data_IF_435309632798
#
_entry.id   IF_435309632798
#
_cell.length_a   1.000
_cell.length_b   1.000
_cell.length_c   1.000
_cell.angle_alpha   90.00
_cell.angle_beta   90.00
_cell.angle_gamma   90.00
#
_symmetry.space_group_name_H-M   'P 1'
#
loop_
_entity.id
_entity.type
_entity.pdbx_description
1 polymer ?
#
# COMPACT_ATOMS: atom_id res chain seq x y z
N UNK A 1 -25.32 54.13 15.97
CA UNK A 1 -24.28 53.06 15.29
C UNK A 1 -24.07 52.23 15.97
N UNK A 2 -24.26 50.83 14.51
CA UNK A 2 -24.54 50.02 14.32
C UNK A 2 -23.22 49.08 14.50
N UNK A 3 -22.81 47.95 15.58
CA UNK A 3 -21.68 47.40 15.56
C UNK A 3 -22.19 46.40 14.99
N UNK A 4 -21.50 45.70 13.88
CA UNK A 4 -21.61 44.83 13.33
C UNK A 4 -20.74 43.64 14.38
N UNK A 5 -20.76 42.50 14.93
CA UNK A 5 -19.83 41.49 15.28
C UNK A 5 -19.81 41.01 14.72
N UNK A 6 -18.67 40.94 14.59
CA UNK A 6 -18.23 39.50 13.30
C UNK A 6 -18.10 38.34 14.27
N UNK A 7 -18.99 37.49 13.73
CA UNK A 7 -18.96 35.81 14.48
C UNK A 7 -17.42 35.18 13.38
N UNK A 8 -16.40 35.18 14.51
CA UNK A 8 -15.26 34.76 13.71
C UNK A 8 -15.70 33.20 14.01
N UNK A 9 -16.23 31.85 13.24
CA UNK A 9 -16.80 31.15 13.02
C UNK A 9 -15.03 29.81 13.23
N UNK A 10 -15.01 29.68 14.34
CA UNK A 10 -13.63 28.80 14.10
C UNK A 10 -14.24 27.45 13.61
N UNK A 11 -13.34 27.20 12.27
CA UNK A 11 -13.65 26.14 11.57
C UNK A 11 -12.95 24.67 12.44
N UNK A 12 -13.57 24.30 12.73
CA UNK A 12 -12.85 23.05 13.91
C UNK A 12 -12.30 21.99 12.35
N UNK A 13 -10.68 21.93 12.41
CA UNK A 13 -9.91 20.77 11.38
C UNK A 13 -10.50 19.90 12.45
N UNK A 14 -11.15 18.61 12.19
CA UNK A 14 -11.35 17.06 12.62
C UNK A 14 -10.13 16.52 11.46
N UNK A 15 -9.11 16.41 12.45
CA UNK A 15 -7.84 15.44 12.15
C UNK A 15 -8.35 14.09 11.54
N UNK A 16 -8.04 13.94 10.00
CA UNK A 16 -8.70 12.98 9.28
C UNK A 16 -8.15 11.46 10.22
N UNK A 17 -9.18 10.69 9.92
CA UNK A 17 -8.52 9.35 10.38
C UNK A 17 -7.19 8.34 9.89
N UNK A 18 -6.92 8.91 8.76
CA UNK A 18 -6.03 8.78 7.60
C UNK A 18 -4.67 8.86 8.40
N UNK A 19 -4.43 10.32 9.34
CA UNK A 19 -3.15 10.18 10.26
C UNK A 19 -3.07 9.36 11.32
N UNK A 20 -4.14 8.68 12.00
CA UNK A 20 -4.34 7.60 12.83
C UNK A 20 -3.50 6.71 12.69
N UNK A 21 -3.89 6.12 11.33
CA UNK A 21 -3.79 5.10 10.66
C UNK A 21 -2.19 4.88 9.79
N UNK A 22 -2.13 6.03 9.24
CA UNK A 22 0.09 5.86 9.15
C UNK A 22 0.61 6.21 10.35
N UNK A 23 0.29 6.71 11.67
CA UNK A 23 0.96 6.44 13.06
C UNK A 23 1.29 4.90 13.32
N UNK A 24 0.23 4.12 13.34
CA UNK A 24 -0.28 2.80 13.60
C UNK A 24 0.83 1.83 12.51
N UNK A 25 0.55 2.49 11.41
CA UNK A 25 1.73 1.39 10.14
C UNK A 25 2.94 1.71 10.46
N UNK A 26 3.22 2.98 10.88
CA UNK A 26 4.62 3.62 10.76
C UNK A 26 5.00 2.81 11.70
N UNK A 27 4.56 2.45 13.60
CA UNK A 27 5.26 1.96 14.52
C UNK A 27 4.63 0.68 14.04
N UNK A 28 4.09 -0.66 13.60
CA UNK A 28 4.17 -1.69 13.15
C UNK A 28 5.22 -1.94 12.08
N UNK A 29 5.73 -0.98 11.24
CA UNK A 29 6.69 -0.99 10.30
C UNK A 29 8.19 -0.91 11.38
N UNK A 30 8.10 -0.18 12.14
CA UNK A 30 9.33 0.00 13.10
C UNK A 30 9.89 -1.67 14.02
N UNK A 31 8.71 -1.92 14.40
CA UNK A 31 8.81 -3.66 14.82
C UNK A 31 9.54 -5.09 13.86
N UNK A 32 9.57 -4.52 12.74
CA UNK A 32 9.99 -5.40 11.69
C UNK A 32 11.16 -5.47 11.30
N UNK A 33 11.84 -6.54 10.99
CA UNK A 33 13.15 -6.40 10.40
C UNK A 33 13.43 -5.88 9.30
N UNK A 34 14.41 -5.51 8.72
CA UNK A 34 14.26 -4.20 7.68
C UNK A 34 14.20 -5.16 6.12
N UNK A 35 14.12 -6.53 6.25
CA UNK A 35 14.03 -7.16 5.09
C UNK A 35 12.06 -7.04 4.74
N UNK A 36 11.67 -7.52 6.15
CA UNK A 36 10.30 -7.45 6.38
C UNK A 36 10.14 -6.22 5.83
N UNK A 37 10.19 -5.21 6.83
CA UNK A 37 10.14 -3.52 6.76
C UNK A 37 9.81 -2.80 5.13
N UNK A 38 10.85 -3.54 4.13
CA UNK A 38 11.12 -3.00 2.94
C UNK A 38 9.66 -3.35 2.07
N UNK A 39 9.41 -5.25 2.11
CA UNK A 39 8.29 -5.18 1.64
C UNK A 39 7.03 -5.21 1.90
N UNK A 40 6.58 -4.90 3.37
CA UNK A 40 5.30 -4.45 4.23
C UNK A 40 5.08 -3.25 3.70
N UNK A 41 6.05 -1.99 3.47
CA UNK A 41 6.03 -0.66 3.20
C UNK A 41 5.96 -0.92 2.04
N UNK A 42 6.22 -1.33 0.72
CA UNK A 42 6.12 -1.24 -0.79
C UNK A 42 4.35 -1.98 -0.76
N UNK A 43 4.22 -3.14 0.15
CA UNK A 43 2.84 -3.97 -0.62
C UNK A 43 1.76 -2.30 -0.08
N UNK A 44 1.99 -2.34 0.98
CA UNK A 44 1.35 -0.60 1.18
C UNK A 44 0.93 0.46 0.51
N UNK A 45 2.28 0.96 0.09
CA UNK A 45 2.40 1.87 -0.62
C UNK A 45 1.30 1.14 -2.56
N UNK A 46 2.05 0.24 -2.86
CA UNK A 46 0.79 -0.36 -3.82
C UNK A 46 -0.39 -0.56 -3.44
N UNK A 47 -0.77 -0.67 -2.51
CA UNK A 47 -2.32 -0.60 -2.29
C UNK A 47 -3.21 0.66 -2.36
N UNK A 48 -2.49 1.46 -1.78
CA UNK A 48 -2.83 3.05 -1.83
C UNK A 48 -2.58 3.47 -3.20
N UNK A 49 -1.97 3.26 -3.47
CA UNK A 49 -1.42 4.11 -5.13
C UNK A 49 -2.71 3.53 -6.28
N UNK A 50 -2.95 1.75 -5.99
CA UNK A 50 -3.97 1.49 -7.09
C UNK A 50 -5.32 2.07 -6.64
N UNK A 51 -5.54 2.27 -5.00
CA UNK A 51 -6.85 2.96 -4.80
C UNK A 51 -6.96 4.04 -5.04
N UNK A 52 -5.69 4.67 -5.42
CA UNK A 52 -5.48 6.94 -5.64
C UNK A 52 -6.32 6.52 -7.02
N UNK A 53 -5.67 5.65 -7.97
CA UNK A 53 -5.32 5.91 -9.43
C UNK A 53 -6.11 5.35 -10.33
N UNK A 54 -7.26 3.78 -9.78
CA UNK A 54 -8.45 3.36 -10.09
C UNK A 54 -9.05 2.75 -9.08
N UNK A 55 -10.77 3.89 -9.23
CA UNK A 55 -11.54 3.47 -8.50
C UNK A 55 -12.46 2.06 -8.45
N UNK A 56 -11.95 1.48 -9.53
CA UNK A 56 -12.70 0.27 -9.80
C UNK A 56 -11.94 -0.82 -8.61
N UNK A 57 -10.70 -0.41 -8.04
CA UNK A 57 -10.22 -1.63 -7.37
C UNK A 57 -9.73 -0.82 -5.75
N UNK A 58 -10.30 -2.33 -4.73
CA UNK A 58 -10.47 -1.68 -3.49
C UNK A 58 -9.25 -2.51 -2.83
N UNK A 59 -8.34 -2.82 -3.02
CA UNK A 59 -7.00 -3.21 -2.76
C UNK A 59 -6.97 -3.63 -0.76
N UNK A 60 -7.39 -4.94 -0.37
CA UNK A 60 -7.06 -5.12 0.61
C UNK A 60 -6.22 -5.91 1.54
N UNK A 61 -5.28 -6.58 0.25
CA UNK A 61 -4.05 -7.50 0.83
C UNK A 61 -3.03 -7.33 -0.61
N UNK A 62 -1.63 -7.42 -0.69
CA UNK A 62 -1.14 -7.70 -1.17
C UNK A 62 0.17 -8.06 -1.08
N UNK A 63 0.68 -9.13 -2.19
CA UNK A 63 1.90 -10.63 -1.58
C UNK A 63 2.98 -10.23 -2.61
N UNK A 64 4.21 -10.11 -2.22
CA UNK A 64 5.27 -10.53 -3.26
C UNK A 64 5.61 -11.25 -4.02
N UNK A 65 5.05 -12.46 -3.63
CA UNK A 65 6.09 -13.61 -3.96
C UNK A 65 4.64 -15.14 -4.51
N UNK A 66 3.85 -14.09 -4.94
CA UNK A 66 2.94 -15.28 -5.46
C UNK A 66 2.79 -16.12 -6.21
N UNK A 67 3.58 -15.54 -7.46
CA UNK A 67 4.28 -16.50 -8.75
C UNK A 67 5.66 -17.07 -8.57
N UNK A 68 6.55 -15.53 -8.64
CA UNK A 68 7.40 -15.84 -8.52
C UNK A 68 8.34 -15.04 -7.06
N UNK A 69 9.79 -15.45 -6.45
CA UNK A 69 10.28 -14.27 -5.61
C UNK A 69 10.71 -13.03 -5.81
N UNK A 70 10.35 -12.03 -5.34
CA UNK A 70 11.24 -10.63 -5.56
C UNK A 70 12.48 -10.52 -5.40
N UNK A 71 12.93 -9.84 -5.93
CA UNK A 71 14.64 -9.36 -5.86
C UNK A 71 14.58 -8.00 -5.36
N UNK A 72 15.47 -8.00 -4.17
CA UNK A 72 15.96 -7.18 -3.00
C UNK A 72 17.31 -6.62 -3.57
N UNK A 73 17.57 -5.49 -4.02
CA UNK A 73 18.85 -5.03 -4.22
C UNK A 73 19.07 -3.51 -3.49
N UNK A 74 19.99 -3.46 -2.39
CA UNK A 74 19.88 -2.36 -1.32
C UNK A 74 18.24 -1.92 -1.23
N UNK A 75 18.11 -0.75 -1.22
CA UNK A 75 16.73 -0.66 -0.78
C UNK A 75 15.61 -0.53 -2.11
N UNK A 76 15.79 -1.35 -2.62
CA UNK A 76 14.92 -1.01 -3.94
C UNK A 76 14.19 -2.95 -4.42
N UNK A 77 13.21 -3.12 -4.05
CA UNK A 77 12.61 -4.47 -4.42
C UNK A 77 11.77 -4.39 -6.02
N UNK A 78 12.06 -5.58 -6.23
CA UNK A 78 11.60 -5.43 -7.85
C UNK A 78 10.31 -7.19 -7.68
N UNK A 79 8.82 -6.24 -8.20
CA UNK A 79 8.07 -7.69 -7.54
C UNK A 79 7.63 -7.73 -8.95
N UNK A 80 8.21 -8.94 -9.75
CA UNK A 80 7.37 -9.78 -10.73
C UNK A 80 6.26 -10.72 -11.00
N UNK A 81 5.95 -11.40 -9.74
CA UNK A 81 5.19 -12.17 -9.75
C UNK A 81 4.45 -12.13 -8.40
N UNK A 82 4.29 -10.88 -8.12
CA UNK A 82 3.35 -10.67 -7.31
C UNK A 82 1.49 -10.55 -7.55
N UNK A 83 0.69 -10.11 -6.23
CA UNK A 83 -0.96 -10.39 -6.25
C UNK A 83 -1.53 -9.47 -5.52
N UNK A 84 -2.31 -8.51 -5.67
CA UNK A 84 -3.26 -8.58 -4.69
C UNK A 84 -4.60 -8.57 -4.66
N UNK A 85 -5.07 -8.48 -3.93
CA UNK A 85 -6.99 -8.72 -3.76
C UNK A 85 -7.98 -7.60 -3.38
N UNK A 86 -8.47 -7.24 -5.00
CA UNK A 86 -9.77 -6.63 -4.55
C UNK A 86 -11.14 -7.36 -4.42
N UNK A 87 -12.12 -7.10 -3.49
CA UNK A 87 -13.30 -7.28 -3.83
C UNK A 87 -13.13 -8.52 -3.70
N UNK A 88 -12.32 -9.38 -2.82
CA UNK A 88 -12.71 -11.34 -3.11
C UNK A 88 -12.08 -11.88 -4.28
N UNK A 89 -11.32 -10.54 -5.03
CA UNK A 89 -10.68 -11.41 -6.26
C UNK A 89 -9.17 -11.11 -6.21
N UNK A 90 -8.50 -11.77 -6.83
CA UNK A 90 -6.95 -11.55 -7.13
C UNK A 90 -6.88 -11.58 -8.39
N UNK A 91 -5.40 -10.26 -8.31
CA UNK A 91 -5.03 -9.70 -9.41
C UNK A 91 -3.32 -10.25 -9.55
N UNK A 92 -2.61 -10.33 -10.75
CA UNK A 92 -1.33 -10.26 -10.94
C UNK A 92 -1.07 -8.78 -10.43
N UNK A 93 0.33 -8.76 -10.02
CA UNK A 93 0.82 -7.24 -9.60
C UNK A 93 1.84 -7.30 -10.02
N UNK A 94 2.71 -6.33 -10.55
CA UNK A 94 3.97 -6.06 -10.39
C UNK A 94 4.78 -4.54 -10.45
N UNK A 95 5.66 -4.99 -9.71
CA UNK A 95 6.24 -3.26 -9.00
C UNK A 95 7.68 -3.44 -8.26
N UNK A 96 8.32 -2.24 -9.32
CA UNK A 96 9.56 -1.61 -8.30
C UNK A 96 9.29 -0.35 -7.54
N UNK A 97 10.19 -0.84 -6.60
CA UNK A 97 9.71 -0.01 -5.20
C UNK A 97 11.09 0.19 -4.16
N UNK A 98 11.57 1.65 -4.43
CA UNK A 98 12.61 2.05 -3.61
C UNK A 98 12.40 2.84 -2.48
N UNK A 99 12.68 2.28 -1.16
CA UNK A 99 12.51 3.08 0.45
C UNK A 99 13.94 4.04 0.41
N UNK A 100 13.48 4.94 1.21
CA UNK A 100 14.82 5.13 1.98
C UNK A 100 15.66 4.28 2.82
N UNK A 101 17.00 5.16 3.41
CA UNK A 101 17.78 3.37 4.09
C UNK A 101 17.12 3.16 5.20
N UNK A 102 16.31 3.70 6.26
CA UNK A 102 15.72 2.91 7.14
C UNK A 102 14.04 2.73 6.70
N UNK A 103 14.26 2.61 5.44
CA UNK A 103 13.05 1.72 4.94
C UNK A 103 11.57 2.27 5.42
N UNK A 104 11.60 3.58 5.68
CA UNK A 104 10.38 3.75 6.70
C UNK A 104 9.39 4.95 5.84
N UNK A 105 9.66 5.33 4.16
CA UNK A 105 8.86 5.83 3.12
C UNK A 105 9.69 5.78 1.79
N UNK A 106 8.88 5.71 1.33
CA UNK A 106 9.27 5.41 -0.59
C UNK A 106 9.69 6.74 -1.06
N UNK A 107 10.40 6.33 -1.80
CA UNK A 107 10.80 7.34 -2.81
C UNK A 107 10.64 7.49 -4.28
N UNK A 108 10.18 6.70 -4.73
CA UNK A 108 10.09 5.89 -6.30
C UNK A 108 9.55 4.89 -6.18
N UNK A 109 8.74 4.65 -6.84
CA UNK A 109 7.12 3.48 -6.73
C UNK A 109 6.86 3.59 -8.10
N UNK A 110 6.92 2.41 -9.14
CA UNK A 110 5.85 2.17 -10.38
C UNK A 110 5.11 1.32 -10.17
N UNK A 111 4.21 0.73 -10.55
CA UNK A 111 3.15 -1.14 -10.59
C UNK A 111 2.31 -0.89 -11.76
N UNK A 112 2.41 -2.07 -12.34
CA UNK A 112 1.95 -2.75 -13.12
C UNK A 112 0.62 -3.43 -13.08
N UNK A 113 -0.55 -3.29 -13.23
CA UNK A 113 -1.66 -4.39 -12.96
C UNK A 113 -1.44 -5.55 -13.65
N UNK A 114 -1.66 -6.83 -13.58
CA UNK A 114 -1.83 -7.72 -14.61
C UNK A 114 -3.68 -8.60 -14.61
N UNK A 115 -3.27 -9.45 -15.09
CA UNK A 115 -5.19 -10.18 -15.50
C UNK A 115 -5.27 -10.57 -14.09
N UNK A 116 -6.71 -11.14 -13.38
CA UNK A 116 -7.09 -11.65 -12.87
C UNK A 116 -6.65 -12.63 -12.67
N UNK A 117 -6.43 -13.73 -11.64
CA UNK A 117 -5.68 -14.79 -11.26
C UNK A 117 -6.97 -16.08 -10.96
N UNK A 118 -7.53 -17.17 -11.63
CA UNK A 118 -8.30 -17.91 -11.57
C UNK A 118 -8.14 -18.61 -10.16
N UNK A 119 -9.36 -18.60 -9.91
CA UNK A 119 -10.03 -19.09 -8.40
C UNK A 119 -8.99 -20.52 -8.37
N UNK A 120 -8.68 -21.42 -8.89
CA UNK A 120 -7.99 -22.62 -9.33
C UNK A 120 -6.96 -22.45 -9.40
N UNK A 121 -6.37 -21.61 -9.43
CA UNK A 121 -4.38 -21.21 -8.85
C UNK A 121 -4.20 -21.04 -7.89
N UNK A 122 -4.66 -20.12 -6.95
CA UNK A 122 -5.02 -19.28 -6.00
C UNK A 122 -3.93 -20.26 -4.74
N UNK A 123 -4.44 -21.67 -4.50
CA UNK A 123 -3.69 -22.60 -3.66
C UNK A 123 -2.01 -22.96 -3.77
N UNK A 124 -1.79 -23.13 -5.45
CA UNK A 124 -0.68 -22.89 -5.76
C UNK A 124 0.44 -22.00 -5.71
N UNK A 125 -0.50 -21.12 -5.57
CA UNK A 125 0.18 -19.20 -5.08
C UNK A 125 0.27 -19.12 -3.58
N UNK A 126 -0.12 -19.26 -2.82
CA UNK A 126 -0.61 -19.11 -1.79
C UNK A 126 -1.15 -18.14 -1.19
N UNK A 127 -2.43 -18.12 -2.17
CA UNK A 127 -3.58 -17.29 -2.36
C UNK A 127 -5.09 -18.04 -1.39
N UNK A 128 -5.48 -16.89 -1.04
CA UNK A 128 -6.86 -17.49 -0.18
C UNK A 128 -8.02 -16.50 -0.44
N UNK A 129 -9.40 -16.70 -0.06
CA UNK A 129 -10.48 -15.72 0.01
C UNK A 129 -10.11 -14.47 1.10
#
# INVERSE_FOLDING_TARGET
>A
MRTLGLAIGAAMIVAAPAALADARFERSLLMLAPAERLEQLCGYTAMTRIRQDDKAFRPDRAVANAMTEPRVHADTIEVKGGAFRSRGKWFALSYSCTATPDRMAVVAFRYTIGPEIPETKWASFGLWQ
#
